data_IF_650284448999
#
_entry.id   IF_650284448999
#
_cell.length_a   1.000
_cell.length_b   1.000
_cell.length_c   1.000
_cell.angle_alpha   90.00
_cell.angle_beta   90.00
_cell.angle_gamma   90.00
#
_symmetry.space_group_name_H-M   'P 1'
#
loop_
_entity.id
_entity.type
_entity.pdbx_description
1 polymer ?
#
# COMPACT_ATOMS: atom_id res chain seq x y z
N UNK A 1 7.11 -4.56 -11.16
CA UNK A 1 6.19 -5.24 -10.71
C UNK A 1 5.19 -4.28 -9.67
N UNK A 2 4.10 -4.17 -10.40
CA UNK A 2 3.56 -3.24 -9.05
C UNK A 2 2.40 -3.87 -7.83
N UNK A 3 1.95 -3.12 -6.95
CA UNK A 3 0.90 -3.93 -5.86
C UNK A 3 -0.65 -2.89 -5.87
N UNK A 4 -1.17 -3.45 -5.68
CA UNK A 4 -2.22 -2.74 -5.51
C UNK A 4 -2.18 -1.94 -4.56
N UNK A 5 -2.69 -0.34 -4.55
CA UNK A 5 -2.80 0.83 -3.53
C UNK A 5 -4.12 1.12 -3.08
N UNK A 6 -4.80 1.04 -2.25
CA UNK A 6 -5.86 1.55 -1.44
C UNK A 6 -6.09 2.64 -1.20
N UNK A 7 -6.43 3.95 -1.12
CA UNK A 7 -6.55 5.25 -0.75
C UNK A 7 -7.63 5.36 -0.21
N UNK A 8 -8.04 5.97 0.58
CA UNK A 8 -9.40 6.17 1.52
C UNK A 8 -9.58 7.74 2.20
N UNK A 9 -10.26 8.34 2.77
CA UNK A 9 -10.16 9.34 3.57
C UNK A 9 -10.14 8.70 4.74
N UNK A 10 -9.99 8.52 6.09
CA UNK A 10 -10.33 8.51 7.10
C UNK A 10 -10.28 9.58 7.97
N UNK A 11 -11.54 9.78 8.87
CA UNK A 11 -12.31 10.87 9.72
C UNK A 11 -11.46 10.65 10.94
N UNK A 12 -10.98 9.68 11.26
CA UNK A 12 -10.50 9.17 12.86
C UNK A 12 -9.53 10.03 12.94
N UNK A 13 -8.45 10.13 11.72
CA UNK A 13 -7.33 11.13 11.15
C UNK A 13 -7.38 11.96 10.65
N UNK A 14 -8.15 12.14 10.20
CA UNK A 14 -8.65 14.14 9.31
C UNK A 14 -7.81 13.97 8.37
N UNK A 15 -7.74 12.69 7.93
CA UNK A 15 -6.87 13.05 6.32
C UNK A 15 -6.82 11.51 5.34
N UNK A 16 -6.31 11.50 4.26
CA UNK A 16 -6.33 10.33 3.63
C UNK A 16 -5.32 9.14 4.17
N UNK A 17 -5.33 7.87 3.96
CA UNK A 17 -4.68 6.92 4.16
C UNK A 17 -4.46 6.15 3.13
N UNK A 18 -3.19 5.87 2.64
CA UNK A 18 -2.79 4.90 1.69
C UNK A 18 -2.52 3.61 2.16
N UNK A 19 -2.35 2.54 1.12
CA UNK A 19 -2.57 1.08 1.85
C UNK A 19 -1.80 0.12 0.92
N UNK A 20 -0.74 -1.04 1.24
CA UNK A 20 -0.60 -1.42 0.39
C UNK A 20 -0.64 -2.97 0.64
N UNK A 21 -2.27 -3.77 0.25
CA UNK A 21 -2.16 -4.92 1.24
C UNK A 21 -1.41 -5.98 1.01
N UNK A 22 -0.38 -6.49 -0.05
CA UNK A 22 0.37 -7.22 -0.04
C UNK A 22 1.39 -7.24 0.91
N UNK A 23 1.90 -5.71 0.98
CA UNK A 23 3.24 -5.25 2.02
C UNK A 23 2.62 -5.67 3.56
N UNK A 24 3.20 -6.02 4.38
CA UNK A 24 2.70 -5.83 5.53
C UNK A 24 2.79 -4.87 6.30
N UNK A 25 1.89 -4.07 6.95
CA UNK A 25 1.80 -3.12 7.41
C UNK A 25 2.78 -1.79 6.76
N UNK A 26 2.37 -2.08 5.13
CA UNK A 26 3.06 -0.79 4.85
C UNK A 26 2.15 0.45 4.03
N UNK A 27 1.98 0.98 5.04
CA UNK A 27 0.56 2.66 4.83
C UNK A 27 1.31 3.61 4.93
N UNK A 28 0.74 4.95 4.96
CA UNK A 28 1.03 6.41 4.96
C UNK A 28 -0.40 7.01 4.95
N UNK A 29 -0.37 7.89 6.06
CA UNK A 29 -1.33 9.31 5.74
C UNK A 29 -0.50 10.52 5.07
N UNK A 30 -1.52 11.06 4.64
CA UNK A 30 -1.18 13.16 4.24
C UNK A 30 -2.80 13.53 3.98
N UNK A 31 -2.83 15.00 4.17
CA UNK A 31 -3.72 15.38 3.69
C UNK A 31 -4.38 15.54 2.47
N UNK A 32 -4.02 14.98 1.58
CA UNK A 32 -4.73 14.54 0.31
C UNK A 32 -3.85 13.14 -0.23
N UNK A 33 -5.10 12.63 -1.72
CA UNK A 33 -5.37 11.63 -1.66
C UNK A 33 -3.63 11.54 -2.65
N UNK A 34 -3.71 12.71 -3.37
CA UNK A 34 -1.99 12.62 -4.22
C UNK A 34 -0.88 13.06 -3.19
N UNK A 35 -0.89 13.54 -1.98
CA UNK A 35 0.50 12.80 -1.04
C UNK A 35 0.36 11.65 -0.09
N UNK A 36 -0.82 10.74 -0.11
CA UNK A 36 -1.13 9.57 0.77
C UNK A 36 -0.21 8.64 -0.13
N UNK A 37 -0.32 9.01 -1.82
CA UNK A 37 -0.12 8.05 -2.56
C UNK A 37 1.64 8.66 -2.74
N UNK A 38 1.99 9.60 -2.57
CA UNK A 38 3.49 9.78 -2.67
C UNK A 38 4.07 9.54 -1.52
N UNK A 39 3.36 9.41 -0.66
CA UNK A 39 4.26 8.71 0.91
C UNK A 39 4.13 7.45 0.80
N UNK A 40 3.28 6.59 0.55
CA UNK A 40 3.20 5.19 -0.14
C UNK A 40 4.36 4.84 -0.57
N UNK A 41 4.06 5.52 -1.87
CA UNK A 41 5.43 4.40 -2.75
C UNK A 41 6.67 5.02 -1.96
N UNK A 42 6.91 6.06 -1.68
CA UNK A 42 8.15 5.62 -0.76
C UNK A 42 8.52 4.78 0.61
N UNK A 43 7.31 4.79 1.45
CA UNK A 43 7.11 3.39 2.09
C UNK A 43 7.33 1.89 1.41
N UNK A 44 6.93 2.16 0.15
CA UNK A 44 6.70 1.22 -0.56
C UNK A 44 8.65 0.49 -0.79
N UNK A 45 9.41 1.57 -0.94
CA UNK A 45 10.37 1.40 -1.56
C UNK A 45 11.10 1.28 -0.25
N UNK A 46 11.05 1.87 0.87
CA UNK A 46 11.84 1.49 2.16
C UNK A 46 11.45 0.06 2.61
N UNK A 47 10.01 -0.55 2.21
CA UNK A 47 10.00 -1.57 2.46
C UNK A 47 10.36 -2.91 2.06
N UNK A 48 10.73 -3.03 0.31
CA UNK A 48 11.44 -3.25 -0.10
C UNK A 48 12.98 -3.78 0.02
N UNK A 49 13.14 -2.80 0.52
CA UNK A 49 14.75 -2.14 0.71
C UNK A 49 15.34 -3.16 2.23
N UNK A 50 14.18 -2.77 2.79
CA UNK A 50 14.79 -3.49 4.09
C UNK A 50 14.82 -5.00 3.61
N UNK A 51 13.62 -5.38 3.12
CA UNK A 51 12.95 -7.19 3.02
C UNK A 51 14.26 -7.66 2.15
N UNK A 52 14.49 -7.13 1.16
CA UNK A 52 16.07 -7.50 0.64
C UNK A 52 17.35 -7.35 1.20
N UNK A 53 17.51 -6.47 2.07
CA UNK A 53 18.61 -6.56 3.00
C UNK A 53 18.64 -7.55 4.17
N UNK A 54 17.23 -8.07 4.70
CA UNK A 54 17.13 -9.53 5.73
C UNK A 54 17.09 -10.41 5.16
N UNK A 55 17.20 -10.52 3.58
CA UNK A 55 17.52 -12.09 2.79
C UNK A 55 16.01 -12.67 2.56
N UNK A 56 14.86 -11.29 2.90
CA UNK A 56 13.29 -12.41 2.75
C UNK A 56 12.47 -11.99 1.68
N UNK A 57 12.46 -12.88 1.31
CA UNK A 57 11.08 -12.93 -0.32
C UNK A 57 10.24 -11.98 0.25
N UNK A 58 10.10 -10.71 -1.04
CA UNK A 58 9.24 -10.36 -1.52
C UNK A 58 7.97 -10.62 -2.46
N UNK A 59 6.89 -10.33 -1.75
CA UNK A 59 5.56 -10.67 -2.14
C UNK A 59 5.06 -10.54 -3.51
N UNK A 60 4.27 -11.24 -4.03
CA UNK A 60 4.39 -11.18 -4.78
C UNK A 60 2.43 -10.46 -5.30
N UNK A 61 2.54 -9.61 -5.84
CA UNK A 61 0.88 -8.94 -5.94
C UNK A 61 0.01 -9.76 -6.20
N UNK A 62 -0.85 -10.33 -5.56
CA UNK A 62 -2.19 -11.22 -5.16
C UNK A 62 -3.23 -10.93 -4.65
N UNK A 63 -3.27 -9.30 -4.11
CA UNK A 63 -4.76 -8.70 -3.75
C UNK A 63 -5.40 -8.10 -4.81
N UNK A 64 -6.73 -8.83 -4.80
CA UNK A 64 -7.34 -8.24 -5.57
C UNK A 64 -8.59 -7.48 -5.03
N UNK A 65 -9.67 -6.19 -5.60
CA UNK A 65 -10.55 -5.96 -5.10
C UNK A 65 -11.58 -6.92 -5.41
N UNK A 66 -12.70 -6.00 -4.19
CA UNK A 66 -13.67 -7.36 -4.52
C UNK A 66 -14.41 -6.79 -5.56
N UNK A 67 -14.61 -6.14 -6.17
CA UNK A 67 -15.06 -6.28 -7.66
C UNK A 67 -14.43 -7.24 -8.50
N UNK A 68 -13.02 -7.94 -8.58
CA UNK A 68 -12.14 -8.67 -9.69
C UNK A 68 -13.01 -10.13 -8.79
N UNK A 69 -13.33 -10.48 -7.57
CA UNK A 69 -13.45 -11.37 -6.81
C UNK A 69 -14.74 -11.69 -7.24
N UNK A 70 -15.74 -11.04 -7.33
CA UNK A 70 -16.78 -11.72 -7.97
C UNK A 70 -17.34 -11.63 -9.17
N UNK A 71 -16.29 -11.47 -9.80
CA UNK A 71 -16.42 -11.33 -11.31
C UNK A 71 -16.44 -13.32 -11.70
N UNK A 72 -17.50 -13.76 -12.31
CA UNK A 72 -17.06 -15.14 -12.34
C UNK A 72 -18.94 -15.24 -12.93
#
# INVERSE_FOLDING_TARGET
MDYHINIFYSEEDGGYIADIPDLESCSAFADSPEGALAEVERAKKAWLGAARKAGKSVPLPRYRPAIYQTAR
#
